data_IF_465832790450
#
_entry.id   IF_465832790450
#
_cell.length_a   1.000
_cell.length_b   1.000
_cell.length_c   1.000
_cell.angle_alpha   90.00
_cell.angle_beta   90.00
_cell.angle_gamma   90.00
#
_symmetry.space_group_name_H-M   'P 1'
#
loop_
_entity.id
_entity.type
_entity.pdbx_description
1 polymer ?
#
# COMPACT_ATOMS: atom_id res chain seq x y z
N UNK A 1 -5.57 -0.61 31.63
CA UNK A 1 -5.32 -1.41 30.00
C UNK A 1 -6.22 -2.52 29.54
N UNK A 2 -7.01 -1.66 28.67
CA UNK A 2 -7.66 -2.90 28.00
C UNK A 2 -6.34 -3.54 26.42
N UNK A 3 -6.57 -5.00 27.08
CA UNK A 3 -5.63 -5.59 25.78
C UNK A 3 -6.25 -5.91 24.88
N UNK A 4 -5.76 -5.25 24.01
CA UNK A 4 -6.52 -5.81 22.39
C UNK A 4 -6.01 -6.64 22.08
N UNK A 5 -6.95 -7.85 21.60
CA UNK A 5 -6.10 -9.06 21.56
C UNK A 5 -5.15 -8.99 20.31
N UNK A 6 -4.55 -9.88 20.67
CA UNK A 6 -3.37 -9.68 19.86
C UNK A 6 -3.37 -10.41 18.36
N UNK A 7 -4.68 -11.14 17.91
CA UNK A 7 -4.85 -11.35 16.63
C UNK A 7 -5.53 -9.83 15.54
N UNK A 8 -6.24 -9.16 16.53
CA UNK A 8 -6.53 -8.25 15.91
C UNK A 8 -5.49 -7.17 15.46
N UNK A 9 -4.27 -6.90 15.92
CA UNK A 9 -3.07 -5.90 16.06
C UNK A 9 -2.71 -7.11 14.91
N UNK A 10 -2.65 -8.39 14.65
CA UNK A 10 -2.14 -8.76 13.48
C UNK A 10 -2.90 -8.25 11.76
N UNK A 11 -4.16 -9.07 12.31
CA UNK A 11 -5.09 -8.22 11.21
C UNK A 11 -5.02 -6.44 10.55
N UNK A 12 -4.91 -5.67 11.49
CA UNK A 12 -4.85 -4.26 11.33
C UNK A 12 -3.02 -3.83 10.63
N UNK A 13 -2.12 -4.74 11.01
CA UNK A 13 -0.52 -4.79 10.29
C UNK A 13 -0.70 -4.88 9.13
N UNK A 14 -1.30 -6.50 9.01
CA UNK A 14 -1.55 -7.18 7.18
C UNK A 14 -2.56 -6.24 6.67
N UNK A 15 -3.11 -5.57 6.70
CA UNK A 15 -4.02 -4.77 5.96
C UNK A 15 -3.33 -3.90 5.16
N UNK A 16 -3.01 -2.50 6.63
CA UNK A 16 -2.04 -1.80 6.64
C UNK A 16 -1.14 -2.04 5.58
N UNK A 17 -0.05 -2.89 5.81
CA UNK A 17 1.10 -3.33 5.26
C UNK A 17 0.37 -3.76 3.52
N UNK A 18 -0.57 -3.93 3.40
CA UNK A 18 -0.98 -4.78 1.87
C UNK A 18 -1.70 -3.83 1.08
N UNK A 19 -2.37 -2.65 2.01
CA UNK A 19 -2.93 -1.79 0.83
C UNK A 19 -2.54 -0.54 1.35
N UNK A 20 -1.82 -0.35 2.57
CA UNK A 20 -1.46 1.31 2.43
C UNK A 20 -2.43 1.71 3.40
N UNK A 21 -4.16 1.53 3.06
CA UNK A 21 -5.14 2.10 3.53
C UNK A 21 -6.00 0.91 4.40
N UNK A 22 -7.14 1.22 4.72
CA UNK A 22 -8.05 0.27 5.12
C UNK A 22 -9.51 1.22 4.80
N UNK A 23 -10.58 0.56 4.27
CA UNK A 23 -12.20 1.06 4.43
C UNK A 23 -12.65 0.21 5.66
N UNK A 24 -13.92 0.96 5.73
CA UNK A 24 -14.93 0.28 6.84
C UNK A 24 -15.40 -1.14 6.52
N UNK A 25 -15.87 -1.36 5.55
CA UNK A 25 -15.72 -2.46 4.91
C UNK A 25 -14.73 -3.81 5.36
N UNK A 26 -13.55 -3.32 6.03
CA UNK A 26 -12.22 -4.59 5.97
C UNK A 26 -12.58 -4.32 7.63
N UNK A 27 -12.67 -3.41 8.02
CA UNK A 27 -12.48 -3.87 9.58
C UNK A 27 -13.76 -4.70 10.70
N UNK A 28 -14.74 -4.10 9.86
CA UNK A 28 -16.14 -4.72 10.15
C UNK A 28 -16.03 -6.20 10.51
N UNK A 29 -15.16 -7.01 9.61
CA UNK A 29 -14.98 -8.37 9.79
C UNK A 29 -14.63 -8.82 11.21
N UNK A 30 -13.48 -7.91 11.40
CA UNK A 30 -12.43 -8.36 12.94
C UNK A 30 -12.67 -7.01 13.91
N UNK A 31 -13.29 -6.27 13.74
CA UNK A 31 -12.87 -5.19 15.15
C UNK A 31 -14.20 -4.10 14.69
N UNK A 32 -14.45 -3.67 15.43
CA UNK A 32 -15.59 -2.71 14.92
C UNK A 32 -14.61 -1.53 14.71
N UNK A 33 -15.28 -0.49 14.11
CA UNK A 33 -14.50 0.97 13.17
C UNK A 33 -13.72 2.07 14.34
N UNK A 34 -14.92 2.02 15.71
CA UNK A 34 -14.14 2.68 16.71
C UNK A 34 -13.49 2.45 17.81
N UNK A 35 -13.28 1.58 17.85
CA UNK A 35 -11.75 0.38 18.52
C UNK A 35 -10.69 0.52 17.18
N UNK A 36 -11.00 0.47 15.55
CA UNK A 36 -9.67 0.70 15.27
C UNK A 36 -8.94 2.15 15.17
N UNK A 37 -9.36 2.82 15.58
CA UNK A 37 -8.64 4.40 15.28
C UNK A 37 -8.27 4.39 16.44
N UNK A 38 -8.86 3.82 17.66
CA UNK A 38 -8.08 4.12 18.93
C UNK A 38 -7.15 3.11 18.91
N UNK A 39 -7.45 2.06 18.53
CA UNK A 39 -5.58 1.05 18.47
C UNK A 39 -4.97 1.38 18.09
N UNK A 40 -5.20 1.86 16.45
CA UNK A 40 -3.95 2.51 15.82
C UNK A 40 -3.40 3.62 16.34
N UNK A 41 -3.85 4.97 16.74
CA UNK A 41 -3.24 5.79 17.61
C UNK A 41 -2.31 5.55 18.68
N UNK A 42 -2.93 4.76 19.61
CA UNK A 42 -2.53 4.48 20.69
C UNK A 42 -1.32 3.45 21.14
N UNK A 43 -1.17 2.80 19.93
CA UNK A 43 -0.70 1.34 19.89
C UNK A 43 0.57 1.24 18.71
N UNK A 44 0.83 2.53 18.17
CA UNK A 44 1.69 2.46 17.20
C UNK A 44 2.74 1.34 17.38
N UNK A 45 3.65 1.61 18.88
CA UNK A 45 4.56 0.77 19.08
C UNK A 45 4.74 -0.64 19.12
N UNK A 46 3.36 -1.21 19.36
CA UNK A 46 2.84 -2.75 19.28
C UNK A 46 2.49 -3.17 17.87
N UNK A 47 1.83 -1.71 16.92
CA UNK A 47 1.79 -2.61 15.76
C UNK A 47 3.26 -2.53 14.80
N UNK A 48 4.16 -1.90 15.09
CA UNK A 48 5.23 -1.74 14.71
C UNK A 48 6.31 -3.16 14.87
N UNK A 49 6.36 -3.34 15.99
CA UNK A 49 6.70 -4.75 17.21
C UNK A 49 5.83 -6.28 16.27
N UNK A 50 4.82 -5.58 15.71
CA UNK A 50 4.18 -7.16 15.23
C UNK A 50 4.17 -6.77 13.77
N UNK A 51 5.19 -6.01 13.19
CA UNK A 51 5.63 -5.67 11.64
C UNK A 51 5.15 -4.81 10.66
N UNK A 52 4.55 -3.79 11.13
CA UNK A 52 3.93 -2.70 10.76
C UNK A 52 5.28 -1.71 10.38
N UNK A 53 4.95 -1.60 8.61
CA UNK A 53 6.43 -1.38 8.01
C UNK A 53 5.91 0.48 7.49
N UNK A 54 4.82 0.69 7.71
CA UNK A 54 4.18 2.49 7.60
C UNK A 54 4.78 3.37 8.23
N UNK A 55 4.41 4.22 7.80
CA UNK A 55 4.67 6.03 8.71
C UNK A 55 3.61 6.10 9.62
N UNK A 56 3.64 7.29 10.54
CA UNK A 56 2.93 7.49 11.94
C UNK A 56 1.38 7.69 11.58
N UNK A 57 0.80 7.19 11.92
CA UNK A 57 -0.80 7.30 12.35
C UNK A 57 -1.59 7.59 12.80
N UNK A 58 -1.08 8.83 13.95
CA UNK A 58 -1.45 9.42 15.13
C UNK A 58 -1.82 10.96 14.36
N UNK A 59 -1.42 10.82 13.42
CA UNK A 59 -2.10 12.58 12.54
C UNK A 59 -3.53 12.43 11.74
N UNK A 60 -3.58 10.95 11.68
CA UNK A 60 -4.84 10.38 11.01
C UNK A 60 -6.06 10.14 12.21
N UNK A 61 -6.81 11.27 11.92
CA UNK A 61 -8.22 10.43 12.57
C UNK A 61 -9.36 11.66 11.81
N UNK A 62 -9.75 11.16 10.35
CA UNK A 62 -10.80 11.70 9.83
C UNK A 62 -12.05 10.71 10.19
N UNK A 63 -12.86 10.81 11.34
CA UNK A 63 -13.77 10.48 11.39
C UNK A 63 -14.76 9.62 10.35
N UNK A 64 -14.31 8.08 9.84
CA UNK A 64 -15.47 8.10 8.41
C UNK A 64 -16.87 8.49 8.64
N UNK A 65 -17.02 9.16 7.92
CA UNK A 65 -18.71 9.38 7.90
C UNK A 65 -19.34 9.27 6.01
N UNK A 66 -18.32 8.58 5.32
CA UNK A 66 -18.53 8.31 4.10
C UNK A 66 -17.43 7.37 3.26
N UNK A 67 -17.87 7.07 1.75
CA UNK A 67 -16.73 5.75 1.36
C UNK A 67 -15.10 6.38 1.19
N UNK A 68 -14.89 7.31 1.77
CA UNK A 68 -13.50 8.15 1.64
C UNK A 68 -12.00 6.69 2.47
N UNK A 69 -11.09 6.97 1.62
CA UNK A 69 -10.21 6.07 2.36
C UNK A 69 -9.25 6.16 3.55
N UNK A 70 -9.34 5.40 4.65
CA UNK A 70 -8.75 5.23 5.78
C UNK A 70 -7.36 4.91 5.61
N UNK A 71 -6.37 6.14 6.10
CA UNK A 71 -4.77 5.41 6.61
C UNK A 71 -3.54 5.15 5.59
N UNK A 72 -2.68 5.62 6.17
CA UNK A 72 -1.21 5.02 5.46
C UNK A 72 -1.26 5.34 3.94
N UNK A 73 -0.87 6.40 3.45
CA UNK A 73 0.49 6.79 2.63
C UNK A 73 1.49 7.28 2.73
N UNK A 74 2.53 6.70 3.06
CA UNK A 74 3.84 6.62 3.54
C UNK A 74 4.55 8.28 3.40
N UNK A 75 4.07 9.16 3.67
CA UNK A 75 4.86 10.14 4.42
C UNK A 75 4.82 11.24 5.23
N UNK A 76 5.36 11.12 6.39
CA UNK A 76 5.12 11.85 7.68
C UNK A 76 5.54 13.11 7.67
N UNK A 77 6.60 13.35 6.56
CA UNK A 77 6.83 14.66 6.45
C UNK A 77 5.44 15.68 5.05
N UNK A 78 5.09 14.82 4.67
CA UNK A 78 3.94 15.01 3.40
C UNK A 78 2.81 15.32 3.97
N UNK A 79 2.17 16.79 3.55
CA UNK A 79 0.57 17.27 3.83
C UNK A 79 -0.56 16.46 2.44
N UNK A 80 -0.49 15.21 2.89
CA UNK A 80 -1.71 14.78 2.17
C UNK A 80 -3.14 15.14 2.01
N UNK A 81 -3.93 15.70 0.97
CA UNK A 81 -5.22 16.35 0.45
C UNK A 81 -6.32 14.99 0.29
N UNK A 82 -7.29 15.36 0.49
CA UNK A 82 -8.42 14.12 0.84
C UNK A 82 -8.10 13.68 -1.00
N UNK A 83 -8.34 14.78 -2.09
CA UNK A 83 -7.90 14.36 -3.70
C UNK A 83 -7.12 13.31 -3.73
N UNK A 84 -5.45 13.61 -2.86
CA UNK A 84 -4.32 12.56 -2.90
C UNK A 84 -4.55 11.09 -2.51
N UNK A 85 -5.74 11.03 -1.50
CA UNK A 85 -5.81 9.69 -1.12
C UNK A 85 -6.92 9.05 -1.58
N UNK A 86 -7.54 9.97 -2.68
CA UNK A 86 -8.67 9.52 -3.38
C UNK A 86 -8.16 8.81 -4.77
N UNK A 87 -7.37 9.70 -5.21
CA UNK A 87 -6.25 9.04 -6.43
C UNK A 87 -5.15 7.80 -6.04
N UNK A 88 -4.94 7.77 -4.79
CA UNK A 88 -4.43 6.83 -4.44
C UNK A 88 -4.91 5.56 -4.38
N UNK A 89 -6.21 5.44 -3.81
CA UNK A 89 -6.66 4.33 -3.82
C UNK A 89 -7.72 3.90 -4.89
N UNK A 90 -7.75 4.99 -6.12
CA UNK A 90 -8.37 4.39 -7.82
C UNK A 90 -6.88 4.07 -8.44
N UNK A 91 -5.32 4.19 -8.16
CA UNK A 91 -4.21 3.56 -8.71
C UNK A 91 -4.36 2.35 -7.91
N UNK A 92 -5.02 2.09 -6.93
CA UNK A 92 -4.58 0.57 -6.25
C UNK A 92 -5.49 -0.09 -6.84
N UNK A 93 -7.21 -0.27 -7.36
CA UNK A 93 -8.42 -0.43 -7.05
C UNK A 93 -7.78 -0.70 -8.67
N UNK A 94 -7.37 0.31 -9.91
CA UNK A 94 -7.03 0.08 -11.36
C UNK A 94 -6.02 -1.42 -11.63
N UNK A 95 -6.68 -1.94 -12.42
CA UNK A 95 -5.84 -2.25 -13.74
C UNK A 95 -4.51 -1.84 -14.07
N UNK A 96 -3.41 -2.34 -14.14
CA UNK A 96 -1.73 -1.55 -14.72
C UNK A 96 -1.80 -1.10 -16.01
N UNK A 97 -2.66 -1.30 -16.81
CA UNK A 97 -3.16 -0.47 -18.47
C UNK A 97 -4.06 1.02 -18.28
N UNK A 98 -3.91 1.99 -17.24
CA UNK A 98 -3.98 3.13 -17.10
C UNK A 98 -3.07 4.03 -17.86
N UNK A 99 -3.17 4.63 -19.24
CA UNK A 99 -2.39 5.57 -19.81
C UNK A 99 -1.55 6.73 -18.42
N UNK A 100 -2.88 7.04 -16.99
CA UNK A 100 -2.36 8.08 -16.51
C UNK A 100 -1.69 7.90 -15.60
N UNK A 101 -0.84 6.41 -15.68
CA UNK A 101 0.00 5.67 -14.70
C UNK A 101 1.88 6.14 -14.94
N UNK A 102 2.58 7.30 -14.18
CA UNK A 102 3.37 7.98 -14.26
C UNK A 102 4.18 7.43 -12.97
N UNK A 103 5.72 7.56 -13.42
CA UNK A 103 6.56 7.19 -12.63
C UNK A 103 6.97 7.79 -11.73
N UNK A 104 6.45 9.36 -11.58
CA UNK A 104 6.02 10.27 -10.80
C UNK A 104 5.27 10.22 -10.02
N UNK A 105 4.14 9.34 -10.62
CA UNK A 105 2.55 9.11 -9.22
C UNK A 105 3.09 8.29 -8.32
N UNK A 106 4.07 7.21 -9.33
CA UNK A 106 4.47 6.02 -8.08
C UNK A 106 5.78 6.59 -7.10
N UNK A 107 6.36 7.31 -7.48
CA UNK A 107 7.22 8.32 -6.54
C UNK A 107 6.19 8.75 -5.74
N UNK A 108 5.89 9.82 -6.13
CA UNK A 108 4.62 10.55 -4.91
C UNK A 108 3.62 9.94 -4.19
N UNK A 109 3.44 8.09 -4.49
CA UNK A 109 2.68 7.58 -3.72
C UNK A 109 3.39 6.66 -2.97
N UNK A 110 4.73 6.63 -3.19
CA UNK A 110 5.67 5.44 -2.91
C UNK A 110 4.95 4.09 -3.12
N UNK A 111 4.62 3.32 -4.80
CA UNK A 111 4.31 2.71 -5.32
C UNK A 111 5.16 2.23 -6.13
N UNK A 112 5.82 0.73 -5.43
CA UNK A 112 6.42 -0.20 -6.55
C UNK A 112 5.29 -0.72 -7.57
N UNK A 113 6.09 -1.39 -8.24
CA UNK A 113 5.72 -2.56 -9.38
C UNK A 113 5.93 -4.21 -8.85
N UNK A 114 4.89 -4.59 -8.50
CA UNK A 114 4.81 -6.44 -8.21
C UNK A 114 5.06 -6.98 -9.87
N UNK A 115 5.85 -8.10 -9.87
CA UNK A 115 6.29 -9.06 -10.63
C UNK A 115 5.94 -10.41 -10.21
N UNK A 116 5.39 -11.25 -10.44
CA UNK A 116 4.98 -12.66 -10.07
C UNK A 116 5.64 -13.34 -11.58
N UNK A 117 6.41 -14.10 -11.60
CA UNK A 117 6.64 -15.50 -12.40
C UNK A 117 5.85 -16.43 -12.25
N UNK A 118 5.40 -17.03 -13.35
CA UNK A 118 4.38 -18.31 -13.34
C UNK A 118 5.51 -19.26 -13.30
N UNK A 119 6.39 -19.31 -13.19
CA UNK A 119 7.27 -20.35 -13.87
C UNK A 119 7.70 -21.34 -12.69
N UNK A 120 7.87 -20.53 -11.69
CA UNK A 120 8.79 -20.40 -10.88
C UNK A 120 8.83 -19.86 -9.34
N UNK A 121 7.37 -19.23 -9.35
CA UNK A 121 6.39 -18.65 -8.29
C UNK A 121 7.42 -17.40 -7.57
N UNK A 122 8.66 -17.22 -8.54
CA UNK A 122 9.05 -15.67 -7.83
C UNK A 122 8.34 -14.73 -8.07
N UNK A 123 8.23 -13.62 -6.56
CA UNK A 123 7.63 -12.18 -6.64
C UNK A 123 9.05 -11.29 -6.72
N UNK A 124 8.57 -10.31 -6.63
CA UNK A 124 9.16 -9.15 -6.73
C UNK A 124 8.53 -7.86 -6.71
N UNK A 125 8.89 -6.99 -5.81
CA UNK A 125 8.42 -5.35 -6.14
C UNK A 125 9.65 -4.48 -6.46
N UNK A 126 9.54 -3.92 -7.23
CA UNK A 126 10.64 -2.85 -7.97
C UNK A 126 10.01 -1.14 -7.94
N UNK A 127 11.12 -0.71 -7.16
CA UNK A 127 10.79 0.64 -6.75
C UNK A 127 10.82 1.70 -7.98
N UNK A 128 10.26 2.86 -7.69
CA UNK A 128 10.05 3.92 -8.94
C UNK A 128 11.21 4.20 -9.09
N UNK A 129 12.42 4.29 -8.51
CA UNK A 129 13.63 4.85 -8.73
C UNK A 129 14.23 3.94 -9.43
N UNK A 130 14.28 2.83 -9.54
CA UNK A 130 14.60 1.46 -10.16
C UNK A 130 14.07 1.44 -11.81
N UNK A 131 12.82 1.78 -11.54
CA UNK A 131 12.00 1.82 -13.08
C UNK A 131 12.77 2.89 -13.27
N UNK A 132 12.55 4.13 -13.75
CA UNK A 132 13.06 5.55 -13.61
C UNK A 132 14.52 4.96 -14.58
N UNK A 133 15.63 4.70 -14.07
CA UNK A 133 16.49 4.54 -14.71
C UNK A 133 16.35 3.47 -16.21
N UNK A 134 15.20 2.64 -16.49
CA UNK A 134 15.53 1.62 -17.31
C UNK A 134 14.34 3.00 -18.18
N UNK A 135 13.00 3.22 -18.00
CA UNK A 135 12.52 3.63 -18.53
C UNK A 135 11.74 5.54 -18.06
N UNK A 136 12.28 6.37 -18.62
CA UNK A 136 11.93 7.48 -18.00
C UNK A 136 10.33 7.81 -18.17
N UNK A 137 9.56 8.54 -17.26
CA UNK A 137 8.62 9.05 -17.31
C UNK A 137 7.17 8.06 -17.83
N UNK A 138 7.29 6.94 -18.45
CA UNK A 138 6.33 7.02 -19.02
C UNK A 138 6.00 4.80 -18.66
N UNK A 139 5.23 4.08 -17.87
CA UNK A 139 4.80 3.63 -17.26
C UNK A 139 4.55 1.95 -18.60
N UNK A 140 3.96 2.36 -19.29
CA UNK A 140 3.15 1.75 -20.48
C UNK A 140 4.34 0.28 -21.08
N UNK A 141 3.83 -0.97 -20.86
CA UNK A 141 4.87 -1.57 -21.51
C UNK A 141 5.76 -1.66 -20.76
N UNK A 142 6.02 -1.65 -19.71
CA UNK A 142 7.31 -1.92 -19.09
C UNK A 142 6.73 -3.56 -18.49
N UNK A 143 7.83 -4.74 -18.31
CA UNK A 143 7.95 -6.07 -18.70
C UNK A 143 9.50 -6.77 -17.77
N UNK A 144 8.88 -7.70 -16.90
CA UNK A 144 9.55 -8.25 -15.92
C UNK A 144 10.73 -9.15 -16.62
N UNK A 145 11.53 -9.05 -16.37
CA UNK A 145 12.55 -10.49 -16.58
C UNK A 145 13.10 -11.04 -15.17
N UNK A 146 12.61 -12.61 -15.09
CA UNK A 146 12.99 -13.21 -14.16
C UNK A 146 14.29 -13.80 -13.98
N UNK A 147 14.83 -13.26 -12.72
CA UNK A 147 15.95 -13.76 -12.30
C UNK A 147 16.80 -15.03 -11.46
N UNK A 148 15.30 -15.96 -11.38
CA UNK A 148 15.34 -17.24 -11.48
C UNK A 148 15.34 -18.29 -12.05
N UNK A 149 14.48 -18.08 -13.48
CA UNK A 149 14.74 -18.33 -14.53
C UNK A 149 14.68 -17.98 -15.50
N UNK A 150 14.76 -18.75 -17.13
CA UNK A 150 14.76 -17.81 -18.06
C UNK A 150 13.47 -16.92 -18.52
N UNK A 151 11.96 -16.95 -18.06
CA UNK A 151 11.43 -16.26 -18.52
C UNK A 151 11.23 -15.12 -18.45
N UNK A 152 11.11 -14.36 -19.66
CA UNK A 152 11.03 -12.84 -20.30
C UNK A 152 9.70 -12.27 -20.38
N UNK A 153 10.01 -11.33 -20.62
CA UNK A 153 8.36 -10.82 -20.64
C UNK A 153 7.22 -10.54 -19.83
N UNK A 154 7.19 -10.79 -18.40
CA UNK A 154 6.57 -11.34 -17.62
C UNK A 154 5.56 -9.97 -17.66
N UNK A 155 4.59 -9.83 -17.31
CA UNK A 155 3.32 -8.43 -16.87
C UNK A 155 3.61 -8.12 -15.43
N UNK A 156 3.92 -6.84 -15.39
CA UNK A 156 3.43 -6.37 -13.81
C UNK A 156 1.88 -6.87 -13.03
N UNK A 157 1.87 -7.77 -12.31
CA UNK A 157 0.86 -8.09 -11.55
C UNK A 157 0.28 -7.20 -10.24
N UNK A 158 1.14 -5.84 -10.04
CA UNK A 158 -0.02 -4.98 -9.49
C UNK A 158 0.92 -3.80 -8.88
N UNK A 159 0.13 -2.92 -8.54
CA UNK A 159 1.27 -2.01 -7.75
C UNK A 159 0.77 -2.69 -6.22
N UNK A 160 2.18 -1.83 -5.48
CA UNK A 160 2.55 -2.44 -4.52
C UNK A 160 2.81 -1.42 -3.55
N UNK A 161 2.57 -1.42 -2.12
CA UNK A 161 3.36 -0.26 -1.09
C UNK A 161 4.91 -1.08 -1.26
N UNK A 162 5.87 0.41 -1.24
CA UNK A 162 7.05 0.12 -1.65
C UNK A 162 7.84 1.02 -0.46
N UNK A 163 7.89 0.16 0.59
CA UNK A 163 8.53 0.39 2.20
C UNK A 163 9.72 0.63 2.67
#
# INVERSE_FOLDING_TARGET
MSSIPKNIIVQIVNLLNERGFVLDADVDSFCRYVLFDGIVASNIEELRANGYRGGELKCWTTSFQGPSPAYGVYDSKRNWTNEDLIEYCHLRDWELNNEELTIEKLKFFNLGIGFYCHKCSHNSVLSPEILNKFKPGEYSGIRGKCSKCPEKNIPPAGLYPYF
#
